data_IF_054373883650
#
_entry.id   IF_054373883650
#
_cell.length_a   1.000
_cell.length_b   1.000
_cell.length_c   1.000
_cell.angle_alpha   90.00
_cell.angle_beta   90.00
_cell.angle_gamma   90.00
#
_symmetry.space_group_name_H-M   'P 1'
#
loop_
_entity.id
_entity.type
_entity.pdbx_description
1 polymer ?
#
# COMPACT_ATOMS: atom_id res chain seq x y z
N UNK A 1 23.30 8.02 -2.03
CA UNK A 1 22.24 8.78 -2.25
C UNK A 1 22.71 9.30 -2.56
N UNK A 2 22.39 9.32 -2.84
CA UNK A 2 21.86 10.52 -2.62
C UNK A 2 21.41 11.24 -3.09
N UNK A 3 21.18 11.53 -2.93
CA UNK A 3 20.96 12.67 -2.97
C UNK A 3 19.52 13.29 -3.24
N UNK A 4 19.39 14.66 -3.15
CA UNK A 4 18.40 15.76 -3.01
C UNK A 4 17.87 15.36 -4.59
N UNK A 5 18.54 14.81 -5.44
CA UNK A 5 17.81 14.70 -6.65
C UNK A 5 17.04 13.93 -7.20
N UNK A 6 16.93 12.78 -6.34
CA UNK A 6 16.63 11.61 -6.65
C UNK A 6 15.19 11.44 -5.60
N UNK A 7 15.36 12.51 -4.40
CA UNK A 7 13.81 12.80 -3.90
C UNK A 7 12.98 13.32 -4.51
N UNK A 8 13.67 14.35 -5.35
CA UNK A 8 12.24 15.10 -5.84
C UNK A 8 11.86 14.41 -7.58
N UNK A 9 12.47 13.32 -7.46
CA UNK A 9 12.27 12.47 -9.11
C UNK A 9 10.61 12.44 -9.14
N UNK A 10 10.05 12.30 -7.55
CA UNK A 10 8.56 11.69 -7.85
C UNK A 10 7.67 12.94 -7.41
N UNK A 11 6.25 13.09 -7.89
CA UNK A 11 5.29 14.33 -7.24
C UNK A 11 4.42 13.53 -6.47
N UNK A 12 4.57 12.09 -6.35
CA UNK A 12 3.77 11.92 -5.86
C UNK A 12 4.33 10.50 -4.72
N UNK A 13 3.58 9.85 -3.74
CA UNK A 13 3.67 9.38 -3.00
C UNK A 13 3.51 7.58 -2.74
N UNK A 14 3.95 6.89 -2.26
CA UNK A 14 3.12 5.28 -2.14
C UNK A 14 3.64 5.22 -0.73
N UNK A 15 2.34 4.96 0.33
CA UNK A 15 2.68 4.65 1.47
C UNK A 15 1.76 2.99 1.99
N UNK A 16 1.94 2.24 2.59
CA UNK A 16 1.83 0.95 2.81
C UNK A 16 1.29 1.27 4.28
N UNK A 17 0.32 1.20 5.17
CA UNK A 17 -0.21 1.20 6.14
C UNK A 17 -0.60 -0.67 6.54
N UNK A 18 0.04 -1.39 7.57
CA UNK A 18 -0.42 -2.32 8.17
C UNK A 18 -0.65 -2.61 9.32
N UNK A 19 -1.31 -3.20 9.99
CA UNK A 19 -1.41 -3.72 11.63
C UNK A 19 -0.77 -4.34 12.17
N UNK A 20 -0.51 -3.46 13.16
CA UNK A 20 1.19 -3.77 14.14
C UNK A 20 0.55 -5.19 15.25
N UNK A 21 -0.88 -5.69 14.49
CA UNK A 21 -0.86 -6.94 15.80
C UNK A 21 -1.22 -8.44 14.87
N UNK A 22 -1.05 -8.25 13.78
CA UNK A 22 -1.05 -9.57 13.15
C UNK A 22 -0.04 -10.27 13.00
N UNK A 23 0.12 -11.56 13.14
CA UNK A 23 1.12 -12.38 12.81
C UNK A 23 2.22 -12.20 11.36
N UNK A 24 3.67 -12.66 11.60
CA UNK A 24 4.46 -12.02 10.35
C UNK A 24 3.69 -12.27 8.78
N UNK A 25 3.88 -13.71 9.10
CA UNK A 25 3.33 -14.27 7.53
C UNK A 25 1.85 -13.71 6.83
N UNK A 26 0.90 -12.86 8.09
CA UNK A 26 0.09 -12.16 7.21
C UNK A 26 0.41 -10.67 6.68
N UNK A 27 1.38 -10.26 7.80
CA UNK A 27 2.18 -8.55 7.57
C UNK A 27 2.41 -8.52 6.20
N UNK A 28 3.15 -9.78 6.24
CA UNK A 28 3.77 -9.76 4.49
C UNK A 28 3.06 -10.27 3.28
N UNK A 29 2.11 -11.22 3.75
CA UNK A 29 0.91 -11.22 2.45
C UNK A 29 -0.13 -10.28 2.32
N UNK A 30 0.10 -8.76 3.35
CA UNK A 30 -0.96 -8.02 2.87
C UNK A 30 -0.31 -7.58 2.01
N UNK A 31 1.25 -6.72 2.56
CA UNK A 31 2.33 -5.64 1.71
C UNK A 31 1.94 -6.24 -0.45
N UNK A 32 2.60 -8.11 -0.01
CA UNK A 32 2.27 -8.30 -1.05
C UNK A 32 0.96 -7.70 -1.92
N UNK A 33 -0.20 -8.06 -2.08
CA UNK A 33 -1.33 -7.91 -2.08
C UNK A 33 -1.69 -6.53 -2.56
N UNK A 34 -1.31 -5.60 -1.66
CA UNK A 34 -1.46 -4.59 -1.53
C UNK A 34 -0.36 -3.67 -2.84
N UNK A 35 1.01 -4.05 -2.87
CA UNK A 35 1.88 -3.52 -3.91
C UNK A 35 1.01 -4.06 -5.25
N UNK A 36 0.85 -4.96 -5.57
CA UNK A 36 0.02 -5.73 -6.70
C UNK A 36 -0.70 -4.13 -7.16
N UNK A 37 -2.14 -4.56 -6.38
CA UNK A 37 -2.64 -2.97 -6.60
C UNK A 37 -2.31 -1.86 -6.77
N UNK A 38 -1.65 -1.07 -5.61
CA UNK A 38 -0.36 -0.02 -6.47
C UNK A 38 0.14 0.08 -8.15
N UNK A 39 0.50 -1.04 -8.59
CA UNK A 39 1.16 -1.03 -9.44
C UNK A 39 0.32 -1.39 -10.59
N UNK A 40 -0.81 -2.07 -10.26
CA UNK A 40 -2.29 -1.80 -11.23
C UNK A 40 -3.00 -0.56 -10.99
N UNK A 41 -2.69 0.11 -10.70
CA UNK A 41 -3.33 1.93 -10.34
C UNK A 41 -2.62 2.49 -11.29
N UNK A 42 -1.23 2.04 -10.94
CA UNK A 42 -0.11 3.25 -11.41
C UNK A 42 1.04 2.57 -12.06
N UNK A 43 0.89 2.02 -13.36
CA UNK A 43 1.66 0.90 -13.95
C UNK A 43 3.09 2.06 -14.21
N UNK A 44 2.62 2.83 -14.49
CA UNK A 44 4.25 3.81 -14.84
C UNK A 44 5.31 3.92 -13.56
N UNK A 45 4.69 3.35 -12.30
CA UNK A 45 6.02 3.00 -11.63
C UNK A 45 6.78 2.03 -11.38
N UNK A 46 6.26 1.43 -12.57
CA UNK A 46 7.15 0.27 -12.49
C UNK A 46 8.54 0.23 -13.65
N UNK A 47 9.82 -0.24 -13.05
CA UNK A 47 10.85 0.59 -13.85
C UNK A 47 11.38 -0.40 -15.07
N UNK A 48 12.60 -0.48 -15.29
CA UNK A 48 12.86 -0.87 -16.37
C UNK A 48 13.41 -2.60 -15.97
N UNK A 49 13.52 -3.72 -16.89
CA UNK A 49 13.71 -5.13 -16.06
C UNK A 49 15.82 -5.24 -15.72
N UNK A 50 15.53 -5.77 -15.11
CA UNK A 50 16.93 -6.06 -14.00
C UNK A 50 17.60 -7.06 -15.02
N UNK A 51 18.77 -7.13 -15.36
CA UNK A 51 19.50 -7.70 -15.82
C UNK A 51 20.83 -7.97 -15.60
N UNK A 52 21.55 -9.37 -15.26
CA UNK A 52 22.41 -9.89 -14.55
C UNK A 52 23.76 -9.77 -15.43
N UNK A 53 24.91 -10.00 -14.74
CA UNK A 53 26.22 -10.00 -15.16
C UNK A 53 26.42 -10.60 -16.65
N UNK A 54 25.95 -11.55 -16.81
CA UNK A 54 26.01 -12.30 -18.00
C UNK A 54 24.71 -12.53 -19.03
N UNK A 55 24.20 -10.98 -18.99
CA UNK A 55 23.21 -11.05 -20.10
C UNK A 55 21.86 -11.21 -20.23
N UNK A 56 21.08 -11.87 -18.69
CA UNK A 56 19.98 -12.50 -18.54
C UNK A 56 18.98 -11.81 -17.72
N UNK A 57 17.51 -12.12 -18.61
CA UNK A 57 16.90 -10.76 -18.36
C UNK A 57 15.85 -10.88 -17.09
N UNK A 58 15.05 -10.53 -16.29
CA UNK A 58 14.31 -10.61 -15.20
C UNK A 58 13.14 -9.69 -15.95
N UNK A 59 12.74 -9.72 -15.03
CA UNK A 59 11.64 -8.70 -14.31
C UNK A 59 11.73 -7.64 -14.14
N UNK A 60 10.71 -6.87 -13.80
CA UNK A 60 11.00 -5.08 -13.40
C UNK A 60 10.35 -5.09 -12.35
N UNK A 61 10.66 -3.98 -11.54
CA UNK A 61 9.75 -3.81 -9.60
C UNK A 61 9.63 -2.43 -9.89
N UNK A 62 8.81 -1.84 -8.85
CA UNK A 62 8.86 -0.72 -8.36
C UNK A 62 10.26 0.37 -8.70
N UNK A 63 10.35 1.48 -9.49
CA UNK A 63 11.43 2.45 -9.20
C UNK A 63 11.12 3.56 -8.23
N UNK A 64 10.01 3.65 -7.60
CA UNK A 64 9.18 4.52 -6.78
C UNK A 64 9.46 3.91 -5.15
N UNK A 65 9.87 4.47 -4.48
CA UNK A 65 9.75 3.85 -2.80
C UNK A 65 8.58 3.64 -2.47
N UNK A 66 8.28 2.54 -1.43
CA UNK A 66 7.52 1.91 -0.82
C UNK A 66 7.31 1.85 0.62
N UNK A 67 6.95 3.34 1.21
CA UNK A 67 7.38 2.95 2.68
C UNK A 67 5.83 1.96 3.48
N UNK A 68 6.08 1.52 4.39
CA UNK A 68 5.41 0.89 5.02
C UNK A 68 5.41 1.12 6.79
N UNK A 69 4.03 1.63 6.81
CA UNK A 69 4.08 2.49 8.41
C UNK A 69 3.27 1.56 9.17
N UNK A 70 2.95 0.97 10.58
CA UNK A 70 1.82 0.61 11.29
C UNK A 70 1.00 1.39 11.93
N UNK A 71 0.24 0.61 12.27
CA UNK A 71 -1.14 1.03 12.78
C UNK A 71 -1.83 -0.05 13.61
N UNK A 72 -2.59 0.45 14.10
CA UNK A 72 -4.05 -0.15 14.74
C UNK A 72 -5.41 0.01 14.36
N UNK A 73 -6.31 -0.63 14.51
CA UNK A 73 -7.23 -0.77 13.27
C UNK A 73 -7.92 0.66 13.54
N UNK A 74 -7.87 1.55 14.62
CA UNK A 74 -8.54 3.18 14.61
C UNK A 74 -7.46 3.93 13.96
N UNK A 75 -6.53 3.83 14.18
CA UNK A 75 -5.20 4.22 12.85
C UNK A 75 -5.85 3.87 11.76
N UNK A 76 -5.93 3.27 11.61
CA UNK A 76 -6.47 2.50 9.97
C UNK A 76 -7.27 3.05 9.75
N UNK A 77 -8.51 2.98 10.22
CA UNK A 77 -9.72 3.67 9.80
C UNK A 77 -9.47 5.15 9.43
N UNK A 78 -8.82 6.24 10.32
CA UNK A 78 -8.62 7.48 10.37
C UNK A 78 -7.76 7.72 9.00
N UNK A 79 -7.06 6.68 8.94
CA UNK A 79 -5.98 6.97 7.62
C UNK A 79 -6.98 6.87 6.03
N UNK A 80 -7.25 6.09 5.80
CA UNK A 80 -8.97 5.48 5.54
C UNK A 80 -9.80 6.53 5.36
N UNK A 81 -10.23 7.53 5.96
CA UNK A 81 -11.30 8.61 6.07
C UNK A 81 -10.56 9.67 5.49
N UNK A 82 -9.21 10.22 5.75
CA UNK A 82 -8.36 11.55 5.58
C UNK A 82 -8.30 10.66 3.82
N UNK A 83 -8.09 9.72 3.32
CA UNK A 83 -7.41 9.23 2.01
C UNK A 83 -8.72 9.32 0.65
N UNK A 84 -10.08 8.82 1.78
CA UNK A 84 -11.00 9.61 0.67
C UNK A 84 -11.46 10.65 0.60
N UNK A 85 -11.27 11.52 1.63
CA UNK A 85 -11.06 12.85 1.71
C UNK A 85 -10.29 14.10 0.72
N UNK A 86 -9.29 13.30 0.55
CA UNK A 86 -8.14 14.19 -0.12
C UNK A 86 -8.24 13.15 -1.07
N UNK A 87 -9.04 12.50 -1.86
CA UNK A 87 -8.91 11.80 -3.42
C UNK A 87 -8.51 10.92 -3.46
N UNK A 88 -7.00 10.17 -2.67
CA UNK A 88 -5.82 9.31 -3.41
C UNK A 88 -6.71 8.30 -3.85
N UNK A 89 -5.46 7.55 -4.59
CA UNK A 89 -5.42 5.84 -4.31
C UNK A 89 -5.57 5.07 -3.25
N UNK A 90 -6.38 4.57 -3.17
CA UNK A 90 -6.72 3.17 -2.12
C UNK A 90 -7.28 1.94 -2.35
N UNK A 91 -6.14 1.52 -1.47
CA UNK A 91 -5.97 0.07 -2.22
C UNK A 91 -6.66 -1.23 -0.89
N UNK A 92 -7.77 -1.59 -0.61
CA UNK A 92 -8.10 -2.07 0.93
C UNK A 92 -7.79 -3.41 1.28
N UNK A 93 -7.58 -3.89 2.09
CA UNK A 93 -7.29 -5.08 2.90
C UNK A 93 -8.07 -5.26 3.69
N UNK A 94 -8.93 -5.70 4.33
CA UNK A 94 -9.60 -6.50 5.50
C UNK A 94 -9.95 -7.46 5.79
N UNK A 95 -10.07 -8.17 6.98
CA UNK A 95 -9.98 -9.00 7.93
C UNK A 95 -10.26 -10.37 7.58
N UNK A 96 -11.93 -10.11 6.50
CA UNK A 96 -12.38 -11.09 6.18
C UNK A 96 -11.73 -11.57 4.83
N UNK A 97 -10.95 -11.15 4.30
CA UNK A 97 -10.08 -11.66 3.65
C UNK A 97 -9.25 -12.65 3.25
N UNK A 98 -8.81 -12.78 4.76
CA UNK A 98 -8.02 -13.95 5.11
C UNK A 98 -9.11 -15.47 4.82
N UNK A 99 -9.76 -15.42 5.24
CA UNK A 99 -10.66 -16.60 5.03
C UNK A 99 -10.98 -16.98 4.03
N UNK A 100 -11.30 -16.43 2.61
CA UNK A 100 -11.26 -16.33 1.53
C UNK A 100 -11.06 -17.44 0.56
N UNK A 101 -10.91 -17.98 -0.61
CA UNK A 101 -10.35 -18.68 -1.73
C UNK A 101 -9.81 -18.31 -3.03
N UNK A 102 -10.72 -16.63 -3.18
CA UNK A 102 -10.73 -16.53 -4.51
C UNK A 102 -10.81 -15.24 -4.39
N UNK A 103 -10.49 -14.29 -5.94
CA UNK A 103 -11.13 -13.48 -5.89
C UNK A 103 -12.10 -12.28 -5.40
N UNK A 104 -12.89 -12.75 -6.39
CA UNK A 104 -14.08 -12.54 -6.06
C UNK A 104 -15.14 -12.76 -4.94
N UNK A 105 -14.76 -13.40 -4.27
CA UNK A 105 -14.92 -13.98 -2.55
C UNK A 105 -14.47 -12.64 -1.67
N UNK A 106 -13.68 -12.60 -2.00
CA UNK A 106 -12.62 -10.70 -1.69
C UNK A 106 -13.79 -9.56 -1.75
N UNK A 107 -14.49 -9.97 -3.01
CA UNK A 107 -15.04 -8.50 -3.39
C UNK A 107 -16.28 -8.50 -2.98
N UNK A 108 -16.79 -9.94 -2.71
CA UNK A 108 -18.32 -10.24 -1.49
C UNK A 108 -18.23 -9.89 -0.13
N UNK A 109 -16.91 -10.05 0.53
CA UNK A 109 -16.57 -9.93 2.02
C UNK A 109 -16.34 -8.31 1.99
N UNK A 110 -15.68 -7.68 0.92
CA UNK A 110 -15.41 -6.32 1.07
C UNK A 110 -16.88 -5.24 1.03
N UNK A 111 -17.65 -5.89 0.06
CA UNK A 111 -19.29 -5.36 -0.27
C UNK A 111 -19.73 -5.87 1.04
N UNK A 112 -19.92 -6.69 2.22
CA UNK A 112 -20.42 -7.02 3.20
C UNK A 112 -20.45 -5.72 4.44
N UNK A 113 -19.05 -5.29 3.88
CA UNK A 113 -17.99 -4.35 5.22
C UNK A 113 -18.99 -3.30 5.23
N UNK A 114 -18.96 -2.24 6.72
CA UNK A 114 -19.30 -1.25 6.60
C UNK A 114 -18.26 -0.04 6.43
N UNK A 115 -19.17 0.41 5.25
CA UNK A 115 -17.92 1.24 4.34
C UNK A 115 -17.75 2.36 5.12
N UNK A 116 -18.26 3.10 6.28
CA UNK A 116 -17.46 3.71 7.18
C UNK A 116 -16.21 3.61 7.95
N UNK A 117 -16.38 1.85 8.47
CA UNK A 117 -15.75 1.12 9.73
C UNK A 117 -15.22 0.28 8.94
N UNK A 118 -14.32 0.22 8.09
CA UNK A 118 -13.79 -1.13 7.47
C UNK A 118 -12.66 -1.52 8.97
N UNK A 119 -13.01 -2.88 8.51
CA UNK A 119 -12.08 -4.26 9.92
C UNK A 119 -10.88 -3.96 9.11
N UNK A 120 -10.08 -3.20 8.81
CA UNK A 120 -8.70 -3.26 8.13
C UNK A 120 -7.59 -3.75 8.54
N UNK A 121 -6.96 -4.34 7.92
CA UNK A 121 -5.99 -5.10 7.90
C UNK A 121 -4.77 -4.65 6.97
N UNK A 122 -4.98 -4.10 6.37
CA UNK A 122 -4.16 -2.89 5.44
C UNK A 122 -4.35 -2.00 4.70
N UNK A 123 -3.57 -0.79 4.16
CA UNK A 123 -4.30 0.18 3.00
C UNK A 123 -3.27 0.29 2.42
N UNK A 124 -3.16 0.20 1.25
CA UNK A 124 -2.22 1.43 0.29
C UNK A 124 -2.79 2.45 0.23
N UNK A 125 -1.97 3.33 0.02
CA UNK A 125 -2.07 4.67 -0.47
C UNK A 125 -0.96 5.51 -1.41
N UNK A 126 -1.50 6.02 -2.54
CA UNK A 126 -0.92 7.04 -3.64
C UNK A 126 -1.67 8.14 -4.07
N UNK A 127 -0.81 9.46 -4.23
CA UNK A 127 -1.43 10.49 -4.64
C UNK A 127 -0.01 11.32 -4.31
N UNK A 128 -0.56 12.90 -4.60
CA UNK A 128 0.51 14.02 -3.95
C UNK A 128 1.08 13.81 -2.67
N UNK A 129 1.98 14.06 -3.06
CA UNK A 129 3.02 13.79 -1.69
C UNK A 129 2.93 14.48 -0.26
N UNK A 130 2.21 15.57 -0.77
CA UNK A 130 1.74 16.49 0.75
C UNK A 130 0.36 15.49 1.12
N UNK A 131 -0.45 15.61 0.06
CA UNK A 131 -1.83 14.54 0.43
C UNK A 131 -1.52 13.24 1.45
N UNK A 132 -0.43 12.38 0.96
CA UNK A 132 -0.34 11.45 1.21
C UNK A 132 0.23 11.26 2.51
N UNK A 133 1.64 12.53 2.68
CA UNK A 133 2.02 12.67 4.35
C UNK A 133 0.68 12.91 5.22
N UNK A 134 -0.35 13.87 4.76
CA UNK A 134 -1.22 14.60 5.63
C UNK A 134 -1.93 13.42 6.50
N UNK A 135 -1.84 12.06 5.31
CA UNK A 135 -3.25 10.99 5.60
C UNK A 135 -2.52 10.18 6.66
N UNK A 136 -1.06 10.23 6.57
CA UNK A 136 -0.64 9.10 7.48
C UNK A 136 0.38 9.78 8.69
N UNK A 137 -0.25 11.28 8.79
CA UNK A 137 0.73 12.20 9.97
C UNK A 137 0.59 11.28 11.20
N UNK A 138 2.14 11.49 12.06
CA UNK A 138 1.91 10.86 13.05
C UNK A 138 2.37 9.11 13.19
N UNK A 139 2.31 8.43 11.78
CA UNK A 139 2.57 6.99 11.77
C UNK A 139 3.79 6.92 11.87
N UNK A 140 4.18 5.88 12.50
CA UNK A 140 5.85 5.18 12.81
C UNK A 140 5.99 4.57 11.75
N UNK A 141 7.35 4.35 11.14
CA UNK A 141 7.22 3.08 10.05
C UNK A 141 7.20 1.60 10.77
N UNK A 142 6.62 0.48 9.96
CA UNK A 142 6.58 -0.69 10.54
C UNK A 142 8.35 -1.53 10.75
N UNK A 143 7.85 -1.90 12.16
CA UNK A 143 8.75 -2.32 12.99
C UNK A 143 9.57 -4.12 12.61
#
# INVERSE_FOLDING_TARGET
QHNGVERNMFDTKIAFIVRDDLPTWQRLNVVAFLATGIAAAAPEIIGERYVDAQGRRYGAISGQPMLIFAADLPGLQNVHRKGLERELTLIPYVHAMFATGHDEANRQVFRAEDADNLDLVGLALRGPKKAVDKAIKGLALHG
#
